data_IF_345096271873
#
_entry.id   IF_345096271873
#
_cell.length_a   1.000
_cell.length_b   1.000
_cell.length_c   1.000
_cell.angle_alpha   90.00
_cell.angle_beta   90.00
_cell.angle_gamma   90.00
#
_symmetry.space_group_name_H-M   'P 1'
#
loop_
_entity.id
_entity.type
_entity.pdbx_description
1 polymer ?
#
# COMPACT_ATOMS: atom_id res chain seq x y z
N UNK A 1 11.31 -20.75 15.16
CA UNK A 1 12.17 -20.52 14.02
C UNK A 1 12.82 -19.01 14.13
N UNK A 2 13.61 -18.90 14.35
CA UNK A 2 14.48 -17.78 14.27
C UNK A 2 13.63 -16.60 12.79
N UNK A 3 12.72 -15.63 12.64
CA UNK A 3 12.40 -14.87 11.60
C UNK A 3 13.80 -14.12 10.43
N UNK A 4 14.37 -14.68 9.86
CA UNK A 4 15.82 -14.22 9.09
C UNK A 4 14.85 -12.75 8.61
N UNK A 5 15.77 -11.94 8.99
CA UNK A 5 15.56 -10.35 8.69
C UNK A 5 16.16 -10.30 7.68
N UNK A 6 15.33 -9.57 6.57
CA UNK A 6 16.08 -8.91 5.41
C UNK A 6 16.98 -7.93 5.58
N UNK A 7 18.02 -8.17 4.92
CA UNK A 7 19.07 -7.25 4.87
C UNK A 7 18.95 -6.24 4.15
N UNK A 8 18.91 -4.98 4.80
CA UNK A 8 17.97 -4.02 4.29
C UNK A 8 19.54 -3.04 2.85
N UNK A 9 18.89 -3.14 1.99
CA UNK A 9 19.74 -2.74 0.77
C UNK A 9 18.75 -2.54 -0.21
N UNK A 10 18.84 -0.88 -0.72
CA UNK A 10 17.84 -0.49 -1.84
C UNK A 10 18.22 -1.20 -3.32
N UNK A 11 17.74 -1.38 -4.34
CA UNK A 11 17.85 -0.96 -5.59
C UNK A 11 19.01 -0.48 -5.82
N UNK A 12 20.45 -1.10 -6.73
CA UNK A 12 21.44 -0.40 -7.17
C UNK A 12 21.23 1.01 -7.52
N UNK A 13 20.37 1.25 -8.67
CA UNK A 13 20.18 2.30 -9.23
C UNK A 13 18.38 2.66 -9.18
N UNK A 14 18.47 3.10 -8.07
CA UNK A 14 17.29 3.67 -8.06
C UNK A 14 17.15 5.25 -9.20
N UNK A 15 15.79 5.47 -9.70
CA UNK A 15 15.99 6.40 -9.99
C UNK A 15 15.05 7.52 -9.98
N UNK A 16 15.13 8.82 -9.31
CA UNK A 16 14.12 9.95 -8.50
C UNK A 16 13.46 10.75 -9.71
N UNK A 17 12.43 10.93 -9.68
CA UNK A 17 11.87 11.75 -10.51
C UNK A 17 10.25 12.89 -9.93
N UNK A 18 9.89 13.74 -10.72
CA UNK A 18 9.14 14.72 -9.48
C UNK A 18 7.91 15.07 -11.32
N UNK A 19 6.42 14.91 -10.68
CA UNK A 19 5.38 14.43 -11.69
C UNK A 19 4.70 15.80 -10.79
N UNK A 20 4.21 16.83 -11.73
CA UNK A 20 3.45 18.01 -11.26
C UNK A 20 1.86 17.31 -11.54
N UNK A 21 1.05 17.24 -10.59
CA UNK A 21 -0.14 16.98 -11.08
C UNK A 21 -1.42 17.86 -11.52
N UNK A 22 -2.59 17.62 -11.59
CA UNK A 22 -3.13 18.49 -12.12
C UNK A 22 -3.66 19.78 -11.26
N UNK A 23 -3.29 19.98 -9.85
CA UNK A 23 -3.78 20.89 -9.19
C UNK A 23 -2.65 21.87 -8.52
N UNK A 24 -1.25 21.39 -9.65
CA UNK A 24 -0.25 22.04 -9.12
C UNK A 24 0.94 21.16 -7.77
N UNK A 25 0.17 20.20 -7.19
CA UNK A 25 0.80 19.62 -6.10
C UNK A 25 1.69 18.64 -7.24
N UNK A 26 3.45 18.40 -6.50
CA UNK A 26 4.80 18.14 -6.97
C UNK A 26 4.30 16.47 -6.12
N UNK A 27 4.36 15.43 -6.92
CA UNK A 27 3.89 14.26 -6.81
C UNK A 27 5.78 13.76 -7.13
N UNK A 28 6.28 13.28 -6.04
CA UNK A 28 7.70 12.79 -5.81
C UNK A 28 7.59 10.93 -6.41
N UNK A 29 8.44 9.97 -7.27
CA UNK A 29 8.12 8.93 -7.92
C UNK A 29 9.46 8.68 -7.73
N UNK A 30 9.83 7.06 -6.72
CA UNK A 30 11.15 6.54 -7.08
C UNK A 30 10.54 4.92 -8.09
N UNK A 31 11.80 5.26 -9.13
CA UNK A 31 11.73 3.89 -9.86
C UNK A 31 12.97 2.84 -10.08
N UNK A 32 12.57 1.90 -9.86
CA UNK A 32 13.75 0.75 -9.84
C UNK A 32 13.85 -0.42 -11.21
N UNK A 33 14.86 -1.36 -11.65
CA UNK A 33 14.44 -2.33 -12.86
C UNK A 33 13.62 -1.79 -13.79
N UNK A 34 12.90 -3.39 -14.72
CA UNK A 34 12.47 -2.96 -15.95
C UNK A 34 11.92 -4.72 -15.88
N UNK A 35 10.84 -4.08 -17.04
CA UNK A 35 9.95 -5.46 -17.21
C UNK A 35 8.50 -4.94 -16.51
N UNK A 36 7.35 -5.79 -16.33
CA UNK A 36 6.18 -5.52 -16.09
C UNK A 36 5.84 -4.07 -15.00
N UNK A 37 4.98 -3.37 -15.05
CA UNK A 37 5.36 -2.49 -13.95
C UNK A 37 4.63 -2.60 -12.56
N UNK A 38 4.83 -2.26 -11.59
CA UNK A 38 4.46 -2.66 -10.22
C UNK A 38 4.15 -1.45 -9.74
N UNK A 39 3.63 -1.23 -9.02
CA UNK A 39 3.35 0.16 -7.93
C UNK A 39 2.94 -0.05 -7.02
N UNK A 40 3.78 0.71 -6.51
CA UNK A 40 3.98 0.49 -4.63
C UNK A 40 3.71 1.97 -3.97
N UNK A 41 2.09 1.54 -3.16
CA UNK A 41 1.92 2.77 -2.43
C UNK A 41 1.76 2.92 -1.02
N UNK A 42 2.71 3.63 -0.36
CA UNK A 42 2.59 3.44 1.29
C UNK A 42 1.61 3.68 1.89
N UNK A 43 1.93 3.52 3.29
CA UNK A 43 1.19 3.71 4.66
C UNK A 43 1.33 4.97 4.95
N UNK A 44 0.09 5.76 5.16
CA UNK A 44 -0.13 7.08 6.55
C UNK A 44 0.75 6.64 7.35
N UNK A 45 1.80 8.21 7.30
CA UNK A 45 3.10 8.46 8.21
C UNK A 45 4.17 7.73 7.83
N UNK A 46 3.86 6.88 6.40
CA UNK A 46 5.50 6.32 5.72
C UNK A 46 5.82 6.80 4.89
N UNK A 47 6.17 6.20 3.60
CA UNK A 47 6.83 7.08 2.41
C UNK A 47 7.62 6.21 2.10
N UNK A 48 7.59 6.03 0.69
CA UNK A 48 8.35 5.16 -0.63
C UNK A 48 9.69 4.13 0.18
N UNK A 49 10.59 4.89 0.67
CA UNK A 49 11.85 4.90 0.46
C UNK A 49 11.87 3.97 1.84
N UNK A 50 10.93 4.51 3.18
CA UNK A 50 10.92 3.78 4.58
C UNK A 50 9.95 2.70 4.09
N UNK A 51 8.88 2.43 3.31
CA UNK A 51 8.04 1.47 3.53
C UNK A 51 8.09 -0.15 2.00
N UNK A 52 8.61 0.36 1.04
CA UNK A 52 9.58 -0.14 0.11
C UNK A 52 10.93 -0.37 -0.21
N UNK A 53 11.56 0.39 -0.29
CA UNK A 53 12.65 0.28 -0.71
C UNK A 53 13.85 -0.21 0.11
N UNK A 54 13.58 0.49 1.76
CA UNK A 54 14.85 0.20 2.28
C UNK A 54 14.43 -1.22 3.10
N UNK A 55 13.15 -2.00 3.38
CA UNK A 55 12.50 -3.08 3.60
C UNK A 55 12.84 -3.95 3.04
N UNK A 56 13.21 -4.13 1.93
CA UNK A 56 13.87 -5.32 0.52
C UNK A 56 12.77 -5.38 -0.38
N UNK A 57 11.63 -5.05 -0.42
CA UNK A 57 10.68 -5.25 -1.23
C UNK A 57 11.05 -5.23 -2.81
N UNK A 58 11.09 -3.47 -2.77
CA UNK A 58 11.40 -2.84 -4.41
C UNK A 58 12.71 -3.36 -4.77
N UNK A 59 13.80 -3.89 -4.16
CA UNK A 59 15.10 -4.33 -4.51
C UNK A 59 14.38 -6.17 -5.18
N UNK A 60 13.69 -6.93 -4.27
CA UNK A 60 13.92 -8.14 -4.83
C UNK A 60 12.61 -8.23 -6.36
N UNK A 61 11.50 -7.34 -6.36
CA UNK A 61 10.50 -6.54 -7.25
C UNK A 61 11.65 -6.49 -8.62
N UNK A 62 12.59 -5.65 -8.14
CA UNK A 62 13.06 -4.77 -9.80
C UNK A 62 14.15 -5.75 -10.13
N UNK A 63 14.65 -6.68 -9.68
CA UNK A 63 14.94 -8.07 -10.36
C UNK A 63 14.82 -8.28 -12.02
N UNK A 64 12.95 -7.87 -12.03
CA UNK A 64 12.23 -8.51 -12.96
C UNK A 64 10.93 -7.82 -13.35
N UNK A 65 10.99 -6.47 -12.56
CA UNK A 65 9.79 -5.80 -12.59
C UNK A 65 10.35 -4.38 -12.77
N UNK A 66 9.35 -3.42 -13.49
CA UNK A 66 9.56 -1.63 -13.72
C UNK A 66 9.20 -1.67 -12.46
N UNK A 67 9.44 -1.30 -10.90
CA UNK A 67 8.56 -0.97 -9.82
C UNK A 67 8.97 0.53 -10.05
N UNK A 68 7.62 0.84 -9.60
CA UNK A 68 7.02 2.69 -9.41
C UNK A 68 6.48 2.64 -8.20
N UNK A 69 7.66 3.43 -7.50
CA UNK A 69 7.36 3.71 -5.61
C UNK A 69 6.48 5.15 -5.80
N UNK A 70 5.17 5.39 -4.95
CA UNK A 70 4.80 6.82 -5.25
C UNK A 70 5.03 7.20 -3.82
N UNK A 71 5.60 8.67 -3.75
CA UNK A 71 4.97 9.20 -2.01
C UNK A 71 4.18 9.87 -2.43
N UNK A 72 3.25 9.39 -1.90
CA UNK A 72 1.68 10.21 -1.10
C UNK A 72 1.59 11.65 -0.89
N UNK A 73 1.15 13.05 -1.68
CA UNK A 73 1.06 14.07 -1.51
C UNK A 73 1.29 14.03 0.09
N UNK A 74 1.60 15.58 0.57
CA UNK A 74 1.78 15.49 2.00
C UNK A 74 2.57 14.34 2.95
N UNK A 75 3.63 13.39 2.55
CA UNK A 75 4.45 12.81 2.60
C UNK A 75 5.95 12.29 1.54
N UNK A 76 6.38 11.14 2.35
CA UNK A 76 8.10 11.73 1.98
C UNK A 76 8.73 13.00 1.01
N UNK A 77 8.85 12.45 0.35
CA UNK A 77 9.67 13.45 -0.77
C UNK A 77 8.70 14.32 -1.45
N UNK A 78 7.04 13.97 -1.93
CA UNK A 78 6.18 14.86 -2.38
C UNK A 78 6.03 16.03 -1.64
N UNK A 79 5.06 17.37 -2.36
CA UNK A 79 4.67 18.06 -1.93
C UNK A 79 3.81 17.90 -0.71
N UNK A 80 3.96 19.32 0.69
CA UNK A 80 3.56 18.64 1.82
C UNK A 80 2.35 19.96 1.89
N UNK A 81 1.67 19.96 1.19
CA UNK A 81 0.18 21.10 1.46
C UNK A 81 -0.26 21.09 3.01
N UNK A 82 -0.24 22.26 3.65
CA UNK A 82 -0.68 22.00 5.22
C UNK A 82 -1.93 22.27 4.83
N UNK A 83 -2.63 22.94 4.12
CA UNK A 83 -3.98 23.33 3.73
C UNK A 83 -4.90 22.12 3.59
N UNK A 84 -5.78 21.54 4.34
CA UNK A 84 -7.10 20.65 4.40
C UNK A 84 -7.43 20.57 2.92
N UNK A 85 -7.88 21.74 2.09
CA UNK A 85 -8.29 21.17 1.10
C UNK A 85 -7.28 20.62 0.23
N UNK A 86 -6.42 20.53 0.18
CA UNK A 86 -5.83 19.50 -1.16
C UNK A 86 -5.72 18.66 -0.80
N UNK A 87 -6.44 17.54 0.04
CA UNK A 87 -6.67 16.20 0.71
C UNK A 87 -8.05 15.60 0.67
N UNK A 88 -8.73 15.93 -0.15
CA UNK A 88 -9.83 15.28 -0.13
C UNK A 88 -9.48 13.76 -0.26
N UNK A 89 -11.28 12.96 -0.31
CA UNK A 89 -10.86 11.57 -0.15
C UNK A 89 -10.76 10.73 -1.46
N UNK A 90 -10.68 11.28 -2.65
CA UNK A 90 -10.64 11.12 -4.48
C UNK A 90 -9.06 12.18 -4.75
N UNK A 91 -8.30 12.56 -4.40
CA UNK A 91 -7.34 13.44 -4.80
C UNK A 91 -5.93 12.20 -4.26
N UNK A 92 -5.67 11.89 -3.78
CA UNK A 92 -4.52 10.66 -3.74
C UNK A 92 -4.72 9.87 -4.94
N UNK A 93 -5.35 9.46 -4.49
CA UNK A 93 -5.90 7.56 -5.98
C UNK A 93 -5.90 8.91 -7.50
N UNK A 94 -6.36 10.14 -7.49
CA UNK A 94 -6.66 10.70 -8.26
C UNK A 94 -4.70 11.36 -9.19
N UNK A 95 -3.91 11.30 -7.84
CA UNK A 95 -2.48 11.43 -8.45
C UNK A 95 -1.56 10.44 -8.40
N UNK A 96 -2.32 9.35 -8.14
CA UNK A 96 -1.56 7.79 -8.80
C UNK A 96 -2.12 8.00 -10.24
N UNK A 97 -3.03 8.29 -10.59
CA UNK A 97 -3.74 8.20 -12.12
C UNK A 97 -2.52 9.02 -12.81
N UNK A 98 -2.58 10.32 -12.57
CA UNK A 98 -1.87 11.05 -13.13
C UNK A 98 -0.32 10.76 -13.53
N UNK A 99 0.34 10.41 -12.02
CA UNK A 99 1.50 9.76 -12.54
C UNK A 99 1.24 8.72 -13.09
N UNK A 100 1.02 7.64 -13.45
CA UNK A 100 0.64 6.49 -14.24
C UNK A 100 0.96 6.91 -15.90
N UNK A 101 -0.18 8.15 -16.19
CA UNK A 101 -0.50 8.72 -17.18
C UNK A 101 0.91 9.49 -17.74
N UNK A 102 1.82 10.21 -16.88
CA UNK A 102 2.46 10.81 -17.23
C UNK A 102 3.91 9.96 -17.37
N UNK A 103 4.16 8.75 -16.72
CA UNK A 103 4.92 7.52 -17.22
C UNK A 103 4.75 6.39 -18.14
N UNK A 104 3.32 7.11 -18.82
CA UNK A 104 3.01 6.07 -19.91
C UNK A 104 2.53 4.60 -19.40
N UNK A 105 2.05 4.77 -18.14
CA UNK A 105 2.08 3.14 -17.82
C UNK A 105 0.41 2.91 -18.23
N UNK A 106 -0.17 2.16 -18.69
CA UNK A 106 -1.34 1.70 -18.95
C UNK A 106 -1.92 0.84 -18.03
N UNK A 107 -1.20 -0.57 -17.60
CA UNK A 107 -1.72 -1.28 -16.82
C UNK A 107 -0.48 -1.67 -16.02
N UNK A 108 -0.80 -2.08 -14.90
CA UNK A 108 0.11 -2.46 -13.43
C UNK A 108 -0.19 -3.44 -12.68
N UNK A 109 0.60 -4.42 -12.14
CA UNK A 109 0.54 -4.91 -10.29
C UNK A 109 0.41 -3.78 -9.35
N UNK A 110 -0.53 -3.74 -9.02
CA UNK A 110 -0.64 -2.30 -7.37
C UNK A 110 -0.31 -3.11 -6.22
N UNK A 111 0.53 -2.86 -5.27
CA UNK A 111 0.40 -3.27 -3.79
C UNK A 111 0.53 -1.79 -2.84
N UNK A 112 -0.64 -1.69 -2.14
CA UNK A 112 -0.84 -1.07 -0.97
C UNK A 112 -0.65 -1.50 0.54
N UNK A 113 -0.09 -0.26 0.85
CA UNK A 113 -0.07 -0.91 2.21
C UNK A 113 -0.59 0.48 2.89
N UNK A 114 -1.85 -0.34 3.98
CA UNK A 114 -2.82 0.27 4.91
C UNK A 114 -3.44 1.83 4.40
N UNK A 115 -2.96 3.03 4.35
CA UNK A 115 -3.48 3.93 3.81
C UNK A 115 -3.33 3.49 1.94
N UNK A 116 -2.47 2.97 1.38
CA UNK A 116 -2.10 2.84 0.64
C UNK A 116 -3.08 1.79 -0.42
N UNK A 117 -3.39 0.91 0.65
CA UNK A 117 -4.46 -0.20 0.37
C UNK A 117 -5.74 0.22 -0.12
N UNK A 118 -6.33 1.56 1.02
CA UNK A 118 -7.20 2.03 0.74
C UNK A 118 -7.35 2.86 -0.73
N UNK A 119 -5.83 3.86 -1.10
CA UNK A 119 -5.69 3.92 -2.41
C UNK A 119 -6.22 2.86 -3.59
N UNK A 120 -5.67 1.90 -3.18
CA UNK A 120 -5.85 0.47 -4.10
C UNK A 120 -7.33 0.24 -4.85
N UNK A 121 -7.67 0.06 -3.16
CA UNK A 121 -9.50 -0.26 -2.94
C UNK A 121 -10.52 0.93 -3.69
N UNK A 122 -9.76 2.15 -3.93
CA UNK A 122 -10.61 3.01 -4.63
C UNK A 122 -10.40 3.00 -5.81
N UNK A 123 -9.00 2.82 -5.96
CA UNK A 123 -8.55 2.98 -8.10
C UNK A 123 -9.50 1.46 -8.56
N UNK A 124 -9.12 0.45 -7.90
CA UNK A 124 -10.11 -0.60 -8.47
C UNK A 124 -11.45 -0.20 -8.69
N UNK A 125 -12.12 0.38 -7.66
CA UNK A 125 -13.22 1.06 -8.31
C UNK A 125 -13.75 1.73 -9.08
N UNK A 126 -12.70 2.62 -9.44
CA UNK A 126 -13.13 3.55 -11.04
C UNK A 126 -11.89 3.47 -11.10
N UNK A 127 -11.12 2.38 -11.76
CA UNK A 127 -9.66 2.51 -12.70
C UNK A 127 -9.62 0.38 -12.85
N UNK A 128 -10.79 -0.09 -12.96
CA UNK A 128 -10.26 -1.90 -12.89
C UNK A 128 -9.60 -2.15 -13.97
N UNK A 129 -9.17 -1.38 -15.17
CA UNK A 129 -8.93 -1.89 -16.34
C UNK A 129 -7.63 -1.67 -16.24
N UNK A 130 -6.94 -0.71 -15.33
CA UNK A 130 -5.54 -0.51 -14.91
C UNK A 130 -4.81 -1.71 -13.98
N UNK A 131 -5.68 -2.70 -13.92
CA UNK A 131 -4.97 -3.26 -13.01
C UNK A 131 -4.46 -4.68 -13.21
N UNK A 132 -3.13 -4.98 -13.41
CA UNK A 132 -2.83 -6.54 -13.70
C UNK A 132 -3.39 -7.90 -12.43
N UNK A 133 -2.97 -6.95 -11.19
CA UNK A 133 -3.19 -7.66 -9.96
C UNK A 133 -3.89 -6.67 -9.18
N UNK A 134 -4.47 -6.60 -7.78
CA UNK A 134 -4.26 -5.60 -6.43
C UNK A 134 -3.75 -6.47 -5.19
N UNK A 135 -2.78 -5.95 -4.56
CA UNK A 135 -2.53 -6.19 -3.33
C UNK A 135 -2.73 -5.62 -2.36
N UNK A 136 -3.01 -6.11 -0.95
CA UNK A 136 -3.08 -5.51 0.37
C UNK A 136 -2.57 -5.99 1.24
N UNK A 137 -1.43 -4.72 1.47
CA UNK A 137 -0.42 -4.90 2.85
C UNK A 137 -1.20 -4.30 3.80
N UNK A 138 -1.62 -5.06 5.40
CA UNK A 138 -1.89 -4.21 6.74
C UNK A 138 -3.65 -3.52 6.51
N UNK A 139 -4.53 -4.31 5.40
CA UNK A 139 -5.39 -3.79 5.13
C UNK A 139 -6.13 -4.76 3.95
N UNK A 140 -7.29 -4.07 3.27
CA UNK A 140 -8.15 -5.02 2.81
C UNK A 140 -9.72 -4.51 2.28
N UNK A 141 -10.43 -4.80 2.09
CA UNK A 141 -11.74 -4.20 1.65
C UNK A 141 -13.16 -4.00 3.10
N UNK A 142 -13.00 -3.05 3.40
CA UNK A 142 -14.28 -3.21 5.26
C UNK A 142 -15.39 -3.80 4.58
N UNK A 143 -16.05 -4.82 5.47
CA UNK A 143 -17.19 -4.98 5.14
C UNK A 143 -17.93 -4.26 5.76
N UNK A 144 -19.32 -4.00 5.01
CA UNK A 144 -20.15 -3.25 5.24
C UNK A 144 -21.61 -3.67 6.16
N UNK A 145 -21.58 -4.65 6.14
CA UNK A 145 -22.79 -5.63 6.78
C UNK A 145 -22.12 -5.64 8.48
N UNK A 146 -22.92 -5.16 9.17
CA UNK A 146 -22.41 -4.87 10.56
C UNK A 146 -22.22 -6.35 11.54
N UNK A 147 -23.54 -6.90 11.01
CA UNK A 147 -23.48 -8.17 12.02
C UNK A 147 -22.18 -8.92 11.05
N UNK A 148 -21.75 -9.09 9.97
CA UNK A 148 -20.54 -10.03 9.16
C UNK A 148 -19.25 -9.21 9.94
N UNK A 149 -19.25 -7.78 10.37
CA UNK A 149 -17.91 -7.11 10.60
C UNK A 149 -17.71 -7.52 12.20
N UNK A 150 -18.85 -7.70 12.47
CA UNK A 150 -19.00 -8.20 14.00
C UNK A 150 -18.41 -9.35 14.60
N UNK A 151 -18.95 -10.79 13.72
CA UNK A 151 -18.12 -12.26 13.93
C UNK A 151 -16.96 -12.12 12.95
N UNK A 152 -16.23 -11.13 12.43
CA UNK A 152 -15.30 -11.02 11.90
C UNK A 152 -14.09 -10.32 12.87
N UNK A 153 -14.25 -9.40 13.28
CA UNK A 153 -13.58 -9.09 14.72
C UNK A 153 -13.71 -10.16 15.91
N UNK A 154 -14.64 -10.92 16.28
CA UNK A 154 -14.43 -11.85 17.16
C UNK A 154 -13.42 -12.95 16.50
N UNK A 155 -13.38 -13.41 15.45
CA UNK A 155 -12.51 -14.05 15.10
C UNK A 155 -11.24 -13.89 14.48
N UNK A 156 -10.81 -12.55 15.06
CA UNK A 156 -9.28 -11.75 14.78
C UNK A 156 -8.45 -12.79 16.29
N UNK A 157 -7.46 -12.81 15.66
CA UNK A 157 -6.51 -13.08 16.84
C UNK A 157 -6.54 -11.65 17.79
N UNK A 158 -6.48 -12.62 19.24
CA UNK A 158 -5.81 -12.03 20.03
C UNK A 158 -4.81 -11.84 20.54
N UNK A 159 -4.01 -10.85 21.03
CA UNK A 159 -2.79 -10.57 21.52
C UNK A 159 -1.91 -9.33 20.48
N UNK A 160 -0.85 -8.67 20.56
CA UNK A 160 0.31 -7.73 20.50
C UNK A 160 1.05 -8.25 19.98
N UNK A 161 1.37 -7.29 18.99
CA UNK A 161 3.09 -7.81 18.24
C UNK A 161 4.28 -7.10 19.73
N UNK A 162 5.20 -7.35 20.24
CA UNK A 162 6.00 -6.75 21.62
C UNK A 162 6.67 -5.52 20.24
N UNK A 163 7.16 -5.60 19.09
CA UNK A 163 7.70 -5.08 18.56
C UNK A 163 6.78 -4.11 17.77
N UNK A 164 5.24 -3.88 17.85
CA UNK A 164 4.44 -2.44 17.19
C UNK A 164 5.03 -0.94 17.81
N UNK A 165 5.24 -0.62 19.24
CA UNK A 165 5.88 0.38 19.59
C UNK A 165 7.30 0.40 19.05
N UNK A 166 8.16 -0.15 19.05
CA UNK A 166 9.44 -0.08 17.72
C UNK A 166 9.32 0.52 16.54
N UNK A 167 8.51 -0.46 16.00
CA UNK A 167 8.00 -0.20 14.61
C UNK A 167 7.42 1.30 14.46
N UNK A 168 6.60 1.33 15.31
CA UNK A 168 5.79 2.80 15.67
C UNK A 168 7.08 3.87 15.62
N UNK A 169 7.81 3.58 16.34
CA UNK A 169 9.26 4.66 16.79
C UNK A 169 9.89 5.28 15.40
N UNK A 170 9.99 4.35 14.80
CA UNK A 170 11.09 4.19 13.84
C UNK A 170 10.22 4.92 12.95
N UNK A 171 8.91 5.15 12.64
CA UNK A 171 8.37 6.00 11.40
C UNK A 171 8.32 7.09 12.34
N UNK A 172 8.04 7.62 13.44
CA UNK A 172 8.07 8.83 13.83
C UNK A 172 9.37 9.72 14.14
N UNK A 173 10.16 8.91 13.90
CA UNK A 173 11.58 9.26 13.79
C UNK A 173 12.52 9.88 12.44
N UNK A 174 11.57 9.81 11.21
CA UNK A 174 11.91 10.12 9.88
C UNK A 174 12.50 11.97 10.25
N UNK A 175 13.08 11.98 9.22
CA UNK A 175 13.36 13.56 9.51
C UNK A 175 12.64 14.23 7.82
N UNK A 176 12.07 13.23 7.26
CA UNK A 176 11.32 13.96 6.15
C UNK A 176 9.69 14.11 6.86
N UNK A 177 9.39 13.71 7.75
CA UNK A 177 7.94 13.53 8.86
C UNK A 177 7.23 14.85 8.82
N UNK A 178 6.26 15.50 8.14
CA UNK A 178 5.58 16.64 8.35
C UNK A 178 4.02 16.92 9.33
N UNK A 179 4.36 16.84 10.63
CA UNK A 179 3.21 16.82 11.03
C UNK A 179 2.14 17.81 11.01
N UNK A 180 1.96 19.12 10.57
CA UNK A 180 1.10 19.69 10.14
C UNK A 180 0.61 19.54 8.68
N UNK A 181 1.51 18.48 7.82
CA UNK A 181 0.73 18.31 6.49
C UNK A 181 -0.31 16.53 6.67
N UNK A 182 0.60 16.15 8.02
CA UNK A 182 0.17 14.96 8.13
C UNK A 182 -1.14 15.12 8.94
N UNK A 183 -1.31 16.00 9.79
CA UNK A 183 -2.84 16.15 10.09
C UNK A 183 -4.14 17.11 8.81
N UNK A 184 -3.31 17.84 7.99
CA UNK A 184 -4.11 18.31 6.95
C UNK A 184 -4.71 17.14 6.03
N UNK A 185 -3.78 15.95 5.69
CA UNK A 185 -4.46 14.94 5.01
C UNK A 185 -5.54 14.30 5.57
N UNK A 186 -5.09 14.15 7.39
CA UNK A 186 -6.64 13.58 7.82
C UNK A 186 -7.80 14.47 7.65
N UNK A 187 -7.68 15.42 8.17
CA UNK A 187 -8.68 16.54 8.14
C UNK A 187 -9.49 17.09 6.78
N UNK A 188 -8.58 17.21 5.94
CA UNK A 188 -9.35 16.94 4.21
C UNK A 188 -9.85 15.39 3.86
N UNK A 189 -9.33 14.37 4.07
CA UNK A 189 -9.73 13.01 3.81
C UNK A 189 -11.51 13.12 4.58
N UNK A 190 -11.29 13.66 5.92
CA UNK A 190 -12.74 13.57 6.98
C UNK A 190 -13.67 14.62 6.38
N UNK A 191 -13.07 15.93 5.97
CA UNK A 191 -14.19 16.65 5.74
C UNK A 191 -15.11 16.65 4.03
N UNK A 192 -14.10 16.10 3.62
CA UNK A 192 -14.16 15.66 2.01
C UNK A 192 -14.08 14.13 1.55
N UNK A 193 -15.26 13.20 2.08
CA UNK A 193 -15.06 11.79 1.91
C UNK A 193 -14.94 11.44 0.87
N UNK A 194 -14.13 10.26 0.24
CA UNK A 194 -14.19 9.49 -1.43
C UNK A 194 -15.68 9.79 -1.96
N UNK A 195 -15.86 9.88 -3.07
CA UNK A 195 -16.98 9.79 -3.78
C UNK A 195 -16.66 8.76 -4.70
N UNK A 196 -15.94 7.52 -4.76
CA UNK A 196 -15.68 6.34 -5.24
C UNK A 196 -17.10 5.29 -5.17
N UNK A 197 -17.86 4.63 -6.00
CA UNK A 197 -18.59 3.81 -6.61
C UNK A 197 -18.30 2.95 -5.00
N UNK A 198 -19.44 1.96 -4.30
CA UNK A 198 -19.30 1.09 -3.72
C UNK A 198 -18.38 -0.38 -4.52
N UNK A 199 -17.41 -0.93 -4.08
CA UNK A 199 -16.52 -1.73 -4.90
C UNK A 199 -17.56 -2.91 -4.78
N UNK A 200 -18.00 -3.31 -6.18
CA UNK A 200 -18.57 -4.55 -6.23
C UNK A 200 -17.04 -5.70 -6.51
N UNK A 201 -16.62 -6.37 -6.03
CA UNK A 201 -15.30 -7.49 -5.95
C UNK A 201 -15.87 -8.68 -6.86
N UNK A 202 -17.07 -9.14 -6.93
CA UNK A 202 -17.47 -9.66 -7.82
C UNK A 202 -17.41 -9.53 -9.34
N UNK A 203 -17.29 -8.40 -9.78
CA UNK A 203 -17.22 -8.05 -11.02
C UNK A 203 -15.69 -8.12 -11.31
N UNK A 204 -14.84 -8.03 -10.33
CA UNK A 204 -13.13 -8.24 -10.75
C UNK A 204 -12.68 -9.49 -11.27
N UNK A 205 -11.79 -9.52 -11.98
CA UNK A 205 -11.69 -10.58 -12.77
C UNK A 205 -9.67 -10.20 -13.01
N UNK A 206 -9.07 -9.80 -11.85
CA UNK A 206 -7.95 -9.98 -11.68
C UNK A 206 -7.41 -10.64 -10.20
N UNK A 207 -6.80 -11.21 -10.10
CA UNK A 207 -5.78 -11.54 -8.52
C UNK A 207 -6.32 -10.57 -7.95
N UNK A 208 -6.25 -11.52 -6.52
CA UNK A 208 -6.27 -9.72 -5.03
C UNK A 208 -4.95 -11.29 -4.40
N UNK A 209 -4.59 -10.21 -3.82
CA UNK A 209 -3.34 -11.19 -2.87
C UNK A 209 -4.02 -9.73 -1.70
N UNK A 210 -3.97 -10.75 -0.25
CA UNK A 210 -3.79 -9.65 0.80
C UNK A 210 -2.40 -10.43 1.80
N UNK A 211 -1.70 -9.69 2.28
CA UNK A 211 -0.74 -9.67 3.51
C UNK A 211 -0.73 -8.72 4.47
N UNK A 212 -1.09 -9.63 5.52
CA UNK A 212 -1.66 -9.10 6.89
C UNK A 212 -0.85 -9.37 8.64
N UNK A 213 -0.54 -8.95 9.08
CA UNK A 213 0.36 -9.20 10.46
C UNK A 213 -1.10 -9.97 10.98
N UNK A 214 -0.50 -10.95 12.14
CA UNK A 214 -1.34 -11.51 13.44
C UNK A 214 -2.22 -10.77 13.67
N UNK A 215 -1.89 -10.09 14.51
CA UNK A 215 -2.12 -9.27 15.20
C UNK A 215 -2.61 -7.62 14.78
N UNK A 216 -2.75 -7.76 13.33
CA UNK A 216 -3.66 -6.13 12.73
C UNK A 216 -4.87 -6.77 11.96
N UNK A 217 -5.97 -7.92 12.98
CA UNK A 217 -7.16 -7.72 12.55
C UNK A 217 -7.17 -8.05 11.26
N UNK A 218 -6.59 -9.29 10.74
CA UNK A 218 -6.37 -10.06 9.33
C UNK A 218 -7.59 -10.59 9.08
N UNK A 219 -8.43 -11.04 9.71
CA UNK A 219 -10.21 -11.48 9.24
C UNK A 219 -10.63 -10.50 8.91
N UNK A 220 -11.33 -9.68 9.96
CA UNK A 220 -11.78 -8.32 10.09
C UNK A 220 -11.53 -7.40 8.33
N UNK A 221 -10.07 -7.28 8.21
CA UNK A 221 -9.94 -6.56 7.02
C UNK A 221 -10.62 -7.40 5.75
N UNK A 222 -10.25 -8.69 5.98
CA UNK A 222 -9.98 -9.42 4.62
C UNK A 222 -11.35 -10.51 4.20
N UNK A 223 -12.28 -10.80 5.67
CA UNK A 223 -13.84 -11.38 5.26
C UNK A 223 -13.98 -11.35 3.61
N UNK A 224 -14.75 -9.89 3.28
CA UNK A 224 -15.03 -9.16 2.51
C UNK A 224 -14.58 -9.76 1.09
N UNK A 225 -12.91 -9.75 0.95
CA UNK A 225 -12.30 -10.40 0.33
C UNK A 225 -12.50 -11.64 -0.25
N UNK A 226 -12.36 -12.37 0.85
CA UNK A 226 -12.41 -13.54 0.72
C UNK A 226 -13.54 -14.68 0.32
N UNK A 227 -15.01 -13.67 0.95
CA UNK A 227 -16.51 -14.04 0.29
C UNK A 227 -16.55 -13.97 -1.16
N UNK A 228 -16.36 -12.75 -1.83
CA UNK A 228 -17.18 -11.94 -2.76
C UNK A 228 -15.82 -12.19 -4.07
N UNK A 229 -14.46 -11.88 -3.79
CA UNK A 229 -13.27 -12.00 -4.84
C UNK A 229 -13.54 -13.36 -5.52
N UNK A 230 -13.52 -13.39 -6.95
CA UNK A 230 -13.30 -14.66 -7.51
C UNK A 230 -12.02 -15.61 -7.76
N UNK A 231 -10.73 -14.40 -7.31
CA UNK A 231 -9.28 -14.68 -7.14
C UNK A 231 -8.66 -13.99 -5.77
N UNK A 232 -8.66 -14.86 -4.68
CA UNK A 232 -8.40 -14.03 -3.63
C UNK A 232 -7.53 -14.99 -2.94
N UNK A 233 -6.22 -14.58 -2.51
CA UNK A 233 -4.98 -15.18 -1.37
C UNK A 233 -4.66 -14.11 -0.55
N UNK A 234 -4.89 -14.89 0.93
CA UNK A 234 -4.37 -14.45 1.87
C UNK A 234 -3.48 -15.00 2.47
N UNK A 235 -2.27 -14.23 3.60
CA UNK A 235 -1.32 -14.59 3.95
C UNK A 235 -1.15 -14.17 5.21
N UNK A 236 -1.17 -14.82 6.73
CA UNK A 236 -1.05 -13.64 7.82
C UNK A 236 0.10 -14.39 8.22
N UNK A 237 1.31 -12.74 8.82
CA UNK A 237 2.17 -13.25 9.15
C UNK A 237 2.35 -13.62 10.53
N UNK A 238 2.91 -14.27 11.10
CA UNK A 238 2.75 -14.74 12.38
C UNK A 238 4.16 -13.44 13.27
N UNK A 239 3.47 -13.58 14.68
CA UNK A 239 3.45 -12.55 15.40
C UNK A 239 3.66 -11.29 15.17
N UNK A 240 3.11 -10.89 13.88
CA UNK A 240 3.45 -9.00 13.68
C UNK A 240 2.14 -8.78 13.35
N UNK A 241 2.29 -7.01 14.07
CA UNK A 241 1.58 -6.52 13.88
C UNK A 241 1.39 -5.31 12.38
N UNK A 242 0.21 -4.11 13.00
CA UNK A 242 0.63 -3.22 11.48
C UNK A 242 1.77 -2.43 11.23
N UNK A 243 2.36 -2.31 12.33
CA UNK A 243 4.13 -1.30 12.44
C UNK A 243 4.91 -2.00 11.78
N UNK A 244 4.99 -3.41 11.70
CA UNK A 244 6.25 -4.06 11.61
C UNK A 244 6.70 -4.92 10.72
N UNK A 245 5.22 -4.87 9.76
CA UNK A 245 5.41 -5.26 8.43
C UNK A 245 6.02 -5.14 7.72
N UNK A 246 6.35 -3.19 7.57
CA UNK A 246 6.99 -2.72 6.49
C UNK A 246 8.04 -2.03 6.74
N UNK A 247 7.61 -1.82 8.17
CA UNK A 247 9.06 -0.86 9.04
C UNK A 247 10.48 -1.55 8.80
N UNK A 248 11.37 -1.65 8.36
CA UNK A 248 12.47 -2.15 8.31
C UNK A 248 12.94 -1.38 9.64
N UNK A 249 14.13 -2.48 10.65
CA UNK A 249 14.17 -3.51 10.56
C UNK A 249 13.33 -4.71 10.81
N UNK A 250 11.84 -4.38 10.99
CA UNK A 250 11.05 -5.63 11.58
C UNK A 250 10.26 -6.54 10.22
N UNK A 251 10.54 -5.90 8.94
CA UNK A 251 9.93 -6.41 8.13
C UNK A 251 10.27 -8.17 7.96
N UNK A 252 9.35 -8.97 7.37
CA UNK A 252 9.72 -10.49 7.65
C UNK A 252 10.07 -10.45 6.19
N UNK A 253 10.68 -11.42 5.76
CA UNK A 253 11.71 -11.91 4.63
C UNK A 253 10.09 -12.72 4.14
N UNK A 254 9.31 -13.51 4.47
CA UNK A 254 7.71 -14.10 4.13
C UNK A 254 7.22 -12.99 3.48
N UNK A 255 6.85 -11.60 3.96
CA UNK A 255 6.62 -10.17 3.52
C UNK A 255 7.09 -10.40 2.26
N UNK A 256 8.19 -9.99 1.56
CA UNK A 256 9.19 -9.70 0.64
C UNK A 256 8.87 -10.89 -0.68
N UNK A 257 9.25 -12.21 -0.26
CA UNK A 257 8.65 -13.24 -1.16
C UNK A 257 7.25 -13.58 -1.63
N UNK A 258 6.37 -13.34 -0.37
CA UNK A 258 4.90 -13.99 -0.76
C UNK A 258 4.67 -12.72 -2.32
N UNK A 259 5.10 -11.09 -2.09
CA UNK A 259 4.69 -10.56 -2.58
C UNK A 259 5.15 -10.26 -4.18
N UNK A 260 6.20 -10.78 -4.34
CA UNK A 260 7.14 -10.91 -5.08
C UNK A 260 6.55 -12.22 -5.90
N UNK A 261 6.67 -13.69 -5.15
CA UNK A 261 6.12 -14.57 -5.70
C UNK A 261 4.43 -14.46 -6.60
N UNK A 262 3.90 -13.65 -6.07
CA UNK A 262 2.46 -13.44 -6.14
C UNK A 262 2.18 -12.90 -7.48
N UNK A 263 3.13 -11.58 -7.50
CA UNK A 263 3.46 -10.82 -8.38
C UNK A 263 4.05 -11.94 -10.23
N UNK A 264 5.35 -12.05 -9.49
CA UNK A 264 5.67 -13.20 -10.90
C UNK A 264 4.99 -14.07 -11.54
N UNK A 265 3.80 -14.67 -10.57
CA UNK A 265 2.82 -16.09 -11.00
C UNK A 265 1.76 -15.33 -11.85
N UNK A 266 1.47 -13.92 -12.26
CA UNK A 266 0.52 -13.61 -12.64
C UNK A 266 0.94 -12.08 -13.82
N UNK A 267 1.94 -12.41 -14.11
CA UNK A 267 2.85 -11.23 -15.64
C UNK A 267 2.21 -11.89 -16.24
N UNK A 268 1.44 -10.80 -17.07
CA UNK A 268 1.48 -10.67 -18.79
C UNK A 268 2.20 -11.88 -19.58
N UNK A 269 1.95 -12.68 -20.75
CA UNK A 269 2.12 -13.62 -20.95
C UNK A 269 2.80 -12.80 -22.39
#
# INVERSE_FOLDING_TARGET
>A
MAVRKVEAEAPADVKHSDVVVSDGVRIHVMEAGAGAPVVLLHGYTSCCDAGWFANGVAKELARTHHVIGIDARGHGRSAKPHDPSKYDGDRMPKDVIEVLDHLGVGRAHFHGYSMGGGIVAHLIARHPQRFITAGFGGSGVREEDETLAAQAAELDPKGVDPQQDAGRAALAARADRDNEALKAVQDGRTARPSTAPPLDLGSINFPILAVNGEFDAPVSKTQRLAREAKDFRLVILPGRGHNTVTTWPFTPKLYVDTIAEFIRAHDPA
#
